data_IF_672099765588
#
_entry.id   IF_672099765588
#
_cell.length_a   1.000
_cell.length_b   1.000
_cell.length_c   1.000
_cell.angle_alpha   90.00
_cell.angle_beta   90.00
_cell.angle_gamma   90.00
#
_symmetry.space_group_name_H-M   'P 1'
#
loop_
_entity.id
_entity.type
_entity.pdbx_description
1 polymer ?
#
# COMPACT_ATOMS: atom_id res chain seq x y z
N UNK A 1 16.47 20.37 -12.34
CA UNK A 1 15.40 19.46 -12.33
C UNK A 1 14.52 20.47 -11.34
N UNK A 2 13.27 20.23 -12.11
CA UNK A 2 11.95 20.86 -11.25
C UNK A 2 11.26 19.87 -10.48
N UNK A 3 10.65 20.25 -9.27
CA UNK A 3 9.89 19.34 -8.66
C UNK A 3 8.77 18.76 -9.08
N UNK A 4 8.06 17.56 -9.05
CA UNK A 4 7.27 16.89 -9.42
C UNK A 4 6.05 17.50 -8.30
N UNK A 5 4.44 17.35 -8.90
CA UNK A 5 3.82 17.67 -7.92
C UNK A 5 1.83 17.31 -8.54
N UNK A 6 1.78 16.79 -7.51
CA UNK A 6 -0.08 16.14 -8.26
C UNK A 6 -0.99 16.57 -6.85
N UNK A 7 -1.56 17.44 -6.99
CA UNK A 7 -2.87 17.41 -6.45
C UNK A 7 -3.59 16.17 -5.38
N UNK A 8 -4.43 16.24 -4.22
CA UNK A 8 -5.11 14.99 -3.93
C UNK A 8 -6.30 14.69 -4.94
N UNK A 9 -6.62 15.45 -5.85
CA UNK A 9 -7.46 15.21 -7.11
C UNK A 9 -6.84 14.34 -8.09
N UNK A 10 -5.99 14.14 -8.28
CA UNK A 10 -4.69 13.71 -9.04
C UNK A 10 -4.01 12.29 -8.36
N UNK A 11 -4.24 11.89 -7.23
CA UNK A 11 -3.78 11.24 -5.72
C UNK A 11 -4.43 10.44 -5.12
N UNK A 12 -4.40 10.93 -3.58
CA UNK A 12 -5.26 10.81 -2.41
C UNK A 12 -6.91 10.51 -2.71
N UNK A 13 -7.68 11.23 -3.77
CA UNK A 13 -8.94 10.94 -4.17
C UNK A 13 -9.31 10.55 -5.42
N UNK A 14 -8.12 9.96 -5.98
CA UNK A 14 -8.36 8.88 -7.27
C UNK A 14 -8.36 7.50 -6.89
N UNK A 15 -9.44 6.48 -6.60
CA UNK A 15 -9.61 5.21 -6.70
C UNK A 15 -8.50 4.62 -7.80
N UNK A 16 -7.47 3.85 -6.62
CA UNK A 16 -6.44 3.14 -7.56
C UNK A 16 -6.97 2.08 -8.47
N UNK A 17 -5.76 1.57 -9.42
CA UNK A 17 -6.49 0.59 -10.39
C UNK A 17 -6.85 -0.69 -9.09
N UNK A 18 -7.91 -2.13 -9.21
CA UNK A 18 -7.63 -2.88 -9.28
C UNK A 18 -6.74 -3.82 -9.27
N UNK A 19 -6.07 -4.74 -8.13
CA UNK A 19 -5.21 -5.22 -8.09
C UNK A 19 -5.35 -6.61 -7.64
N UNK A 20 -6.69 -6.91 -6.71
CA UNK A 20 -7.27 -8.25 -6.36
C UNK A 20 -9.06 -8.01 -6.09
N UNK A 21 -9.58 -8.82 -5.94
CA UNK A 21 -11.03 -8.96 -5.68
C UNK A 21 -11.66 -7.58 -4.89
N UNK A 22 -11.03 -7.28 -3.61
CA UNK A 22 -11.23 -6.09 -2.92
C UNK A 22 -10.18 -5.00 -2.75
N UNK A 23 -8.80 -5.36 -3.56
CA UNK A 23 -7.57 -4.43 -3.34
C UNK A 23 -7.25 -3.68 -4.36
N UNK A 24 -7.10 -2.52 -4.41
CA UNK A 24 -6.20 -1.89 -4.82
C UNK A 24 -5.02 -0.73 -4.53
N UNK A 25 -3.89 -1.20 -5.82
CA UNK A 25 -2.40 -0.32 -5.55
C UNK A 25 -2.81 0.56 -7.19
N UNK A 26 -2.12 1.77 -6.55
CA UNK A 26 -1.76 2.81 -7.71
C UNK A 26 -0.67 3.41 -7.16
N UNK A 27 -0.06 3.63 -8.66
CA UNK A 27 1.30 4.20 -8.35
C UNK A 27 1.31 5.89 -8.78
N UNK A 28 1.91 6.64 -7.77
CA UNK A 28 1.67 8.28 -8.22
C UNK A 28 3.17 8.69 -9.00
N UNK A 29 4.43 8.51 -8.24
CA UNK A 29 5.81 8.47 -8.45
C UNK A 29 6.62 7.69 -8.15
N UNK A 30 7.73 7.66 -9.35
CA UNK A 30 9.12 6.90 -9.59
C UNK A 30 9.96 7.63 -9.83
N UNK A 31 10.87 7.07 -9.29
CA UNK A 31 11.92 7.89 -8.63
C UNK A 31 12.95 7.72 -10.36
N UNK A 32 13.63 8.73 -10.61
CA UNK A 32 14.30 8.93 -12.10
C UNK A 32 15.73 7.59 -11.64
N UNK A 33 15.57 6.42 -11.19
CA UNK A 33 16.85 5.69 -10.94
C UNK A 33 16.82 4.56 -11.63
N UNK A 34 18.37 4.05 -11.80
CA UNK A 34 18.32 2.65 -12.57
C UNK A 34 17.02 1.67 -11.95
N UNK A 35 16.44 0.52 -12.69
CA UNK A 35 15.42 0.00 -12.70
C UNK A 35 15.57 -0.99 -11.10
N UNK A 36 16.57 -1.57 -10.90
CA UNK A 36 16.76 -2.07 -9.59
C UNK A 36 16.77 -1.04 -8.30
N UNK A 37 17.21 0.27 -8.27
CA UNK A 37 17.45 1.31 -7.36
C UNK A 37 16.38 2.29 -7.12
N UNK A 38 14.98 2.06 -8.07
CA UNK A 38 14.04 2.71 -8.46
C UNK A 38 12.84 2.95 -7.07
N UNK A 39 12.31 3.98 -6.74
CA UNK A 39 11.37 4.15 -5.18
C UNK A 39 10.38 4.67 -6.03
N UNK A 40 9.23 3.76 -5.37
CA UNK A 40 7.78 4.22 -6.02
C UNK A 40 6.86 4.37 -4.82
N UNK A 41 6.38 5.27 -5.06
CA UNK A 41 5.19 5.38 -3.86
C UNK A 41 3.65 5.55 -4.53
N UNK A 42 2.50 5.38 -4.07
CA UNK A 42 1.72 5.98 -4.03
C UNK A 42 0.52 5.01 -2.97
N UNK A 43 -0.88 4.76 -3.67
CA UNK A 43 -1.97 4.60 -3.11
C UNK A 43 -2.28 3.19 -2.83
N UNK A 44 -2.62 2.74 -1.49
CA UNK A 44 -3.15 0.99 -1.45
C UNK A 44 -4.19 1.57 -0.75
N UNK A 45 -5.88 0.65 -1.10
CA UNK A 45 -7.14 0.33 -0.72
C UNK A 45 -7.37 -1.09 -0.23
N UNK A 46 -7.93 -1.03 0.55
CA UNK A 46 -8.18 -2.40 0.65
C UNK A 46 -9.72 -2.25 1.42
N UNK A 47 -10.82 -2.85 0.74
CA UNK A 47 -12.18 -2.68 0.88
C UNK A 47 -12.74 -4.08 1.66
N UNK A 48 -13.41 -3.90 2.13
CA UNK A 48 -14.36 -5.35 3.04
C UNK A 48 -14.43 -6.69 2.10
N UNK A 49 -13.91 -7.84 2.73
CA UNK A 49 -14.35 -9.17 1.45
C UNK A 49 -13.04 -10.11 1.78
N UNK A 50 -12.64 -10.35 0.50
CA UNK A 50 -11.27 -11.31 0.62
C UNK A 50 -10.46 -10.79 1.30
N UNK A 51 -9.58 -11.26 1.81
CA UNK A 51 -8.12 -10.64 2.52
C UNK A 51 -7.14 -10.88 0.99
N UNK A 52 -6.42 -9.62 1.13
CA UNK A 52 -5.20 -9.72 0.19
C UNK A 52 -3.91 -10.51 0.89
N UNK A 53 -3.62 -11.76 0.34
CA UNK A 53 -2.52 -12.05 0.78
C UNK A 53 -1.14 -11.65 -0.11
N UNK A 54 -0.41 -11.13 0.36
CA UNK A 54 1.11 -10.30 -0.44
C UNK A 54 2.37 -11.17 0.11
N UNK A 55 3.05 -11.46 -0.41
CA UNK A 55 4.54 -11.99 -0.37
C UNK A 55 5.53 -10.83 -0.60
N UNK A 56 6.21 -10.02 -0.02
CA UNK A 56 6.66 -8.82 -0.83
C UNK A 56 8.11 -9.21 -1.75
N UNK A 57 8.30 -8.97 -2.40
CA UNK A 57 9.67 -8.80 -3.68
C UNK A 57 10.76 -7.89 -3.46
N UNK A 58 10.24 -6.97 -2.36
CA UNK A 58 11.15 -5.76 -2.06
C UNK A 58 10.89 -5.15 -0.82
N UNK A 59 11.55 -4.20 -0.44
CA UNK A 59 11.01 -3.54 0.57
C UNK A 59 10.26 -2.77 0.62
N UNK A 60 9.04 -2.56 1.63
CA UNK A 60 8.13 -1.41 1.24
C UNK A 60 7.64 -0.58 3.10
N UNK A 61 7.78 0.61 3.29
CA UNK A 61 6.53 1.22 4.26
C UNK A 61 5.19 1.74 3.64
N UNK A 62 4.89 1.78 5.03
CA UNK A 62 3.22 2.17 5.02
C UNK A 62 3.10 2.87 6.07
N UNK A 63 2.02 4.33 5.36
CA UNK A 63 1.57 5.27 6.76
C UNK A 63 0.14 4.95 6.63
N UNK A 64 -0.90 4.76 7.21
CA UNK A 64 -1.91 4.37 7.07
C UNK A 64 -3.17 5.43 7.15
N UNK A 65 -3.26 5.87 6.13
CA UNK A 65 -4.30 7.50 6.45
C UNK A 65 -5.71 7.54 6.64
N UNK A 66 -6.62 6.42 6.38
CA UNK A 66 -7.70 6.15 6.82
C UNK A 66 -8.07 4.75 7.07
N UNK A 67 -9.31 5.09 7.81
CA UNK A 67 -9.68 3.38 8.49
C UNK A 67 -11.40 3.67 8.64
N UNK A 68 -12.15 2.74 7.75
CA UNK A 68 -13.31 2.82 8.21
C UNK A 68 -13.77 1.34 8.53
N UNK A 69 -14.45 1.30 9.89
CA UNK A 69 -14.57 -0.47 10.44
C UNK A 69 -13.53 -1.10 10.82
N UNK A 70 -12.68 -2.13 10.61
CA UNK A 70 -11.91 -2.64 10.88
C UNK A 70 -10.23 -3.08 9.99
N UNK A 71 -9.77 -2.31 9.81
CA UNK A 71 -8.56 -3.11 8.99
C UNK A 71 -7.64 -3.61 9.85
N UNK A 72 -7.22 -4.95 9.45
CA UNK A 72 -6.01 -5.80 10.09
C UNK A 72 -5.03 -5.90 9.34
N UNK A 73 -3.91 -5.76 9.63
CA UNK A 73 -2.67 -6.40 9.09
C UNK A 73 -1.80 -7.50 9.80
N UNK A 74 -1.28 -8.82 9.37
CA UNK A 74 -1.27 -9.64 9.86
C UNK A 74 0.10 -10.31 9.45
N UNK A 75 1.13 -10.56 9.64
CA UNK A 75 2.03 -11.16 9.32
C UNK A 75 2.46 -12.96 9.34
N UNK A 76 3.24 -13.48 8.57
CA UNK A 76 3.23 -14.94 8.15
C UNK A 76 3.49 -15.47 9.66
N UNK A 77 4.15 -14.75 10.77
CA UNK A 77 3.84 -14.98 11.93
C UNK A 77 3.07 -15.57 13.10
N UNK A 78 1.85 -14.73 12.19
CA UNK A 78 0.42 -14.72 12.94
C UNK A 78 0.70 -13.72 13.90
N UNK A 79 1.29 -12.60 13.83
CA UNK A 79 1.78 -11.04 14.34
C UNK A 79 0.63 -10.50 13.57
N UNK A 80 -0.50 -10.10 14.71
CA UNK A 80 -1.57 -8.79 14.62
C UNK A 80 -1.62 -7.88 14.58
N UNK A 81 -1.96 -6.60 13.63
CA UNK A 81 -2.21 -4.94 14.26
C UNK A 81 -3.94 -4.50 14.15
N UNK A 82 -4.49 -4.25 14.63
CA UNK A 82 -5.66 -3.74 13.93
C UNK A 82 -5.35 -2.26 13.87
N UNK A 83 -4.91 -1.73 12.13
CA UNK A 83 -4.31 -0.81 12.01
C UNK A 83 -5.83 0.35 12.50
N UNK A 84 -4.88 1.74 12.53
CA UNK A 84 -5.43 2.73 12.62
C UNK A 84 -4.60 3.85 12.52
N UNK A 85 -5.83 5.26 12.09
CA UNK A 85 -4.71 6.38 11.11
C UNK A 85 -3.49 7.09 11.81
N UNK A 86 -2.17 7.05 11.17
CA UNK A 86 -1.18 7.79 11.88
C UNK A 86 0.36 6.11 11.75
N UNK A 87 -0.69 4.94 12.27
CA UNK A 87 0.20 3.59 12.03
C UNK A 87 1.00 3.94 10.87
N UNK A 88 2.28 3.22 11.34
CA UNK A 88 3.49 3.11 10.38
C UNK A 88 3.82 1.91 10.00
N UNK A 89 3.80 0.97 9.06
CA UNK A 89 4.17 -0.34 8.96
C UNK A 89 5.37 -0.33 7.89
N UNK A 90 6.63 -1.58 8.59
CA UNK A 90 7.79 -2.10 7.34
C UNK A 90 7.67 -3.50 6.85
N UNK A 91 7.09 -3.43 6.05
CA UNK A 91 7.12 -5.01 5.28
C UNK A 91 8.45 -5.00 4.49
N UNK A 92 9.23 -6.14 4.95
CA UNK A 92 10.53 -6.72 4.78
C UNK A 92 10.34 -7.39 3.44
N UNK A 93 11.57 -7.10 2.25
CA UNK A 93 11.25 -8.33 1.61
C UNK A 93 11.55 -9.96 1.87
N UNK A 94 10.15 -10.41 1.30
CA UNK A 94 10.27 -11.63 1.93
C UNK A 94 9.20 -12.22 2.84
N UNK A 95 8.65 -11.16 3.34
CA UNK A 95 7.50 -11.69 4.62
C UNK A 95 6.30 -11.32 3.52
N UNK A 96 5.30 -11.83 4.57
CA UNK A 96 3.97 -12.24 3.64
C UNK A 96 2.90 -11.53 4.90
N UNK A 97 2.13 -10.47 3.92
CA UNK A 97 1.38 -9.61 4.83
C UNK A 97 0.13 -9.92 4.21
N UNK A 98 -0.99 -10.11 5.04
CA UNK A 98 -2.42 -10.49 4.93
C UNK A 98 -2.83 -9.05 5.60
N UNK A 99 -3.95 -8.33 4.54
CA UNK A 99 -4.47 -6.73 4.36
C UNK A 99 -6.14 -7.39 4.73
N UNK A 100 -6.95 -7.36 5.33
CA UNK A 100 -8.21 -7.72 5.82
C UNK A 100 -8.83 -6.74 6.46
N UNK A 101 -9.99 -6.07 5.83
CA UNK A 101 -11.20 -4.61 6.19
C UNK A 101 -12.23 -5.47 6.15
N UNK A 102 -13.11 -5.19 7.29
CA UNK A 102 -14.46 -5.89 7.78
C UNK A 102 -15.11 -4.55 7.94
N UNK A 103 -16.39 -4.30 7.80
CA UNK A 103 -17.40 -3.51 8.14
C UNK A 103 -17.44 -2.15 7.25
N UNK A 104 -15.56 -2.05 6.29
CA UNK A 104 -15.52 -0.78 5.65
C UNK A 104 -14.41 -0.59 4.56
N UNK A 105 -13.19 -0.28 5.19
CA UNK A 105 -11.76 0.09 4.33
C UNK A 105 -11.00 0.72 5.25
N UNK A 106 -9.25 -0.14 4.85
CA UNK A 106 -8.50 0.50 5.07
C UNK A 106 -7.67 1.46 3.92
N UNK A 107 -7.34 2.72 3.91
CA UNK A 107 -6.64 3.28 2.61
C UNK A 107 -4.95 3.52 3.75
N UNK A 108 -4.14 3.70 2.77
CA UNK A 108 -2.44 3.81 2.72
C UNK A 108 -1.94 4.43 2.07
N UNK A 109 -0.80 5.31 2.44
CA UNK A 109 -0.03 5.99 1.02
C UNK A 109 1.16 4.31 1.67
N UNK A 110 1.85 4.00 0.82
CA UNK A 110 3.18 3.71 0.76
C UNK A 110 4.43 3.88 -0.36
N UNK A 111 5.34 3.48 0.10
CA UNK A 111 6.66 3.81 -0.56
C UNK A 111 7.53 2.78 0.23
N UNK A 112 7.68 1.85 -1.89
CA UNK A 112 9.31 1.33 -1.79
C UNK A 112 9.90 0.57 -2.80
N UNK A 113 10.94 -0.06 -2.55
CA UNK A 113 12.17 0.08 -3.88
C UNK A 113 11.46 -1.00 -4.61
N UNK A 114 10.33 -0.49 -5.97
CA UNK A 114 9.97 -0.79 -7.08
C UNK A 114 10.07 -0.08 -8.21
N UNK A 115 9.85 -0.85 -9.19
CA UNK A 115 9.66 -0.32 -9.98
C UNK A 115 7.94 0.28 -10.61
N UNK A 116 7.60 0.98 -11.51
CA UNK A 116 6.58 1.09 -11.77
C UNK A 116 5.16 -0.11 -12.55
N UNK A 117 4.28 -0.24 -11.97
CA UNK A 117 3.13 -1.39 -11.88
C UNK A 117 3.95 -2.47 -11.37
N UNK A 118 5.18 -2.63 -10.32
CA UNK A 118 5.23 -3.89 -9.64
C UNK A 118 4.32 -3.84 -8.75
N UNK A 119 3.52 -5.22 -8.44
CA UNK A 119 2.36 -5.24 -7.04
C UNK A 119 3.03 -5.33 -5.70
#
# INVERSE_FOLDING_TARGET
>A
MSMLYKPAAEGKDVLPPKVGPTSYLGDIFTSNAVPEDQITCGFFKQVAGEPLVYTYTYDEMKVILEVDGTFNITDETGYSVDAKQGDVFYFKKGCTITFKATGGHGYAWFCGLKQNGVL
#
